data_IF_330188018619
#
_entry.id   IF_330188018619
#
_cell.length_a   1.000
_cell.length_b   1.000
_cell.length_c   1.000
_cell.angle_alpha   90.00
_cell.angle_beta   90.00
_cell.angle_gamma   90.00
#
_symmetry.space_group_name_H-M   'P 1'
#
loop_
_entity.id
_entity.type
_entity.pdbx_description
1 polymer ?
#
# COMPACT_ATOMS: atom_id res chain seq x y z
N UNK A 1 -18.45 -3.35 -25.42
CA UNK A 1 -18.67 -4.17 -24.66
C UNK A 1 -19.58 -3.40 -23.47
N UNK A 2 -20.74 -3.46 -23.48
CA UNK A 2 -21.21 -2.40 -22.79
C UNK A 2 -21.20 -2.50 -21.28
N UNK A 3 -21.22 -1.77 -20.36
CA UNK A 3 -21.07 -1.48 -18.79
C UNK A 3 -21.72 -3.06 -18.17
N UNK A 4 -22.88 -3.60 -18.53
CA UNK A 4 -23.82 -4.86 -18.50
C UNK A 4 -23.13 -5.92 -18.91
N UNK A 5 -22.07 -6.04 -19.63
CA UNK A 5 -21.68 -7.28 -19.65
C UNK A 5 -20.19 -7.60 -19.13
N UNK A 6 -19.42 -6.66 -18.57
CA UNK A 6 -17.96 -6.84 -17.89
C UNK A 6 -18.66 -7.67 -16.67
N UNK A 7 -19.45 -7.15 -15.69
CA UNK A 7 -19.84 -7.72 -14.34
C UNK A 7 -20.82 -8.82 -14.36
N UNK A 8 -21.66 -8.82 -15.43
CA UNK A 8 -22.41 -9.95 -15.61
C UNK A 8 -21.44 -11.46 -15.93
N UNK A 9 -20.45 -10.92 -16.77
CA UNK A 9 -19.36 -11.94 -17.28
C UNK A 9 -18.65 -12.25 -15.98
N UNK A 10 -18.05 -11.60 -15.25
CA UNK A 10 -17.30 -12.15 -14.42
C UNK A 10 -18.46 -12.66 -13.46
N UNK A 11 -19.26 -12.69 -13.42
CA UNK A 11 -20.22 -13.56 -12.31
C UNK A 11 -20.50 -15.02 -13.06
N UNK A 12 -20.35 -15.08 -14.41
CA UNK A 12 -20.46 -15.56 -14.90
C UNK A 12 -19.49 -16.90 -14.82
N UNK A 13 -17.75 -16.06 -14.78
CA UNK A 13 -16.47 -16.48 -14.51
C UNK A 13 -16.47 -16.86 -13.21
N UNK A 14 -17.14 -16.75 -12.15
CA UNK A 14 -16.82 -16.74 -10.54
C UNK A 14 -16.53 -18.41 -9.87
N UNK A 15 -17.33 -18.91 -11.06
CA UNK A 15 -17.29 -20.55 -11.16
C UNK A 15 -16.15 -21.54 -12.03
N UNK A 16 -15.80 -20.75 -12.79
CA UNK A 16 -14.86 -21.07 -13.74
C UNK A 16 -13.57 -21.67 -13.05
N UNK A 17 -12.76 -22.19 -13.62
CA UNK A 17 -11.21 -22.31 -13.35
C UNK A 17 -9.90 -20.87 -13.18
N UNK A 18 -8.91 -21.04 -12.69
CA UNK A 18 -8.02 -19.84 -13.05
C UNK A 18 -7.43 -19.93 -14.40
N UNK A 19 -7.86 -20.47 -15.49
CA UNK A 19 -7.12 -20.11 -17.15
C UNK A 19 -8.06 -19.40 -17.26
N UNK A 20 -9.14 -19.85 -17.64
CA UNK A 20 -10.51 -18.80 -17.66
C UNK A 20 -10.55 -17.16 -17.69
N UNK A 21 -10.75 -17.00 -16.00
CA UNK A 21 -10.26 -16.00 -15.36
C UNK A 21 -9.28 -15.31 -15.89
N UNK A 22 -7.85 -15.80 -15.60
CA UNK A 22 -6.53 -15.03 -16.26
C UNK A 22 -6.91 -14.39 -17.87
N UNK A 23 -7.36 -15.49 -18.61
CA UNK A 23 -7.57 -15.02 -20.03
C UNK A 23 -8.29 -13.64 -20.29
N UNK A 24 -9.61 -13.92 -19.00
CA UNK A 24 -10.68 -12.57 -18.87
C UNK A 24 -9.64 -11.35 -18.34
N UNK A 25 -8.83 -10.99 -17.44
CA UNK A 25 -8.17 -10.40 -16.91
C UNK A 25 -7.38 -9.71 -17.49
N UNK A 26 -6.42 -10.80 -18.44
CA UNK A 26 -5.70 -9.97 -19.15
C UNK A 26 -6.44 -9.27 -20.59
N UNK A 27 -7.93 -9.60 -20.80
CA UNK A 27 -8.58 -9.23 -21.81
C UNK A 27 -8.80 -7.29 -21.14
N UNK A 28 -9.27 -7.41 -20.30
CA UNK A 28 -9.30 -6.19 -18.96
C UNK A 28 -8.01 -5.46 -19.34
N UNK A 29 -6.90 -5.77 -19.05
CA UNK A 29 -5.66 -5.45 -19.67
C UNK A 29 -5.32 -4.56 -20.61
N UNK A 30 -6.01 -5.03 -21.32
CA UNK A 30 -5.75 -4.59 -23.14
C UNK A 30 -6.63 -3.69 -22.90
N UNK A 31 -7.76 -3.38 -22.74
CA UNK A 31 -8.53 -2.14 -22.80
C UNK A 31 -9.60 -2.09 -21.25
N UNK A 32 -9.06 -1.57 -20.62
CA UNK A 32 -9.38 -0.85 -19.15
C UNK A 32 -10.43 -0.27 -19.07
N UNK A 33 -11.34 -0.30 -18.91
CA UNK A 33 -13.16 0.59 -18.53
C UNK A 33 -13.27 0.95 -17.03
N UNK A 34 -13.64 1.88 -16.84
CA UNK A 34 -14.26 2.22 -15.48
C UNK A 34 -15.15 0.67 -14.91
N UNK A 35 -15.76 0.47 -15.63
CA UNK A 35 -16.27 -1.14 -14.97
C UNK A 35 -15.83 -1.83 -14.73
N UNK A 36 -14.26 -1.94 -15.56
CA UNK A 36 -13.19 -2.86 -14.85
C UNK A 36 -12.54 -3.33 -13.81
N UNK A 37 -12.99 -1.74 -12.92
CA UNK A 37 -12.18 -1.44 -11.91
C UNK A 37 -12.73 -2.54 -10.60
N UNK A 38 -14.29 -2.33 -10.87
CA UNK A 38 -15.09 -3.05 -9.83
C UNK A 38 -14.99 -4.21 -9.95
N UNK A 39 -14.50 -4.92 -11.18
CA UNK A 39 -14.33 -6.61 -11.12
C UNK A 39 -13.18 -6.81 -10.55
N UNK A 40 -11.78 -5.48 -11.16
CA UNK A 40 -10.73 -6.07 -10.45
C UNK A 40 -10.47 -5.99 -9.27
N UNK A 41 -10.83 -4.72 -8.35
CA UNK A 41 -11.04 -4.55 -7.10
C UNK A 41 -12.00 -6.28 -6.08
N UNK A 42 -12.23 -6.49 -6.95
CA UNK A 42 -13.08 -7.84 -6.65
C UNK A 42 -12.31 -9.44 -6.64
N UNK A 43 -11.23 -9.03 -7.95
CA UNK A 43 -10.68 -10.14 -8.18
C UNK A 43 -9.36 -10.21 -7.00
N UNK A 44 -8.60 -8.90 -6.52
CA UNK A 44 -8.09 -8.52 -4.96
C UNK A 44 -8.65 -9.32 -3.84
N UNK A 45 -9.75 -9.83 -4.04
CA UNK A 45 -10.48 -10.59 -2.86
C UNK A 45 -10.26 -12.26 -2.61
N UNK A 46 -10.10 -12.37 -4.22
CA UNK A 46 -9.94 -13.84 -4.36
C UNK A 46 -8.78 -14.70 -3.66
N UNK A 47 -8.99 -15.95 -3.18
CA UNK A 47 -8.45 -16.67 -3.03
C UNK A 47 -6.66 -17.10 -3.94
N UNK A 48 -6.79 -17.31 -5.05
CA UNK A 48 -5.55 -17.31 -6.07
C UNK A 48 -4.58 -16.17 -6.03
N UNK A 49 -3.82 -16.51 -5.28
CA UNK A 49 -2.73 -15.22 -5.49
C UNK A 49 -2.04 -14.85 -6.65
N UNK A 50 -2.56 -15.84 -7.93
CA UNK A 50 -2.11 -15.41 -8.89
C UNK A 50 -3.00 -14.73 -9.86
N UNK A 51 -4.33 -14.78 -9.56
CA UNK A 51 -5.01 -13.65 -10.11
C UNK A 51 -5.17 -12.72 -9.59
N UNK A 52 -5.12 -12.49 -7.95
CA UNK A 52 -4.44 -11.04 -7.46
C UNK A 52 -3.57 -10.02 -8.26
N UNK A 53 -2.73 -11.02 -8.07
CA UNK A 53 -1.25 -10.27 -8.69
C UNK A 53 -1.40 -9.68 -10.23
N UNK A 54 -1.88 -10.64 -10.77
CA UNK A 54 -2.68 -10.07 -12.27
C UNK A 54 -3.52 -8.67 -11.77
N UNK A 55 -4.89 -9.09 -11.04
CA UNK A 55 -5.15 -7.53 -11.17
C UNK A 55 -4.92 -6.31 -10.64
N UNK A 56 -4.02 -6.68 -9.48
CA UNK A 56 -3.31 -5.47 -9.22
C UNK A 56 -2.16 -4.96 -9.43
N UNK A 57 -1.36 -5.41 -11.30
CA UNK A 57 -0.85 -5.21 -11.89
C UNK A 57 -1.44 -4.51 -13.18
N UNK A 58 -2.61 -4.73 -13.58
CA UNK A 58 -3.98 -4.02 -14.20
C UNK A 58 -4.32 -2.91 -13.51
N UNK A 59 -4.58 -2.86 -12.52
CA UNK A 59 -5.30 -1.66 -11.70
C UNK A 59 -4.14 -0.65 -11.78
N UNK A 60 -3.06 -0.99 -11.48
CA UNK A 60 -1.91 -0.11 -11.74
C UNK A 60 -1.37 0.43 -12.66
N UNK A 61 -1.88 0.03 -13.79
CA UNK A 61 -2.21 0.63 -15.12
C UNK A 61 -3.34 1.78 -15.17
N UNK A 62 -3.65 1.28 -14.68
CA UNK A 62 -5.02 2.35 -14.84
C UNK A 62 -5.03 3.66 -14.33
N UNK A 63 -3.96 3.83 -13.22
CA UNK A 63 -3.66 4.80 -12.94
C UNK A 63 -4.96 5.89 -11.82
N UNK A 64 -4.65 7.05 -11.61
CA UNK A 64 -5.37 7.72 -10.99
C UNK A 64 -6.84 7.58 -10.83
N UNK A 65 -8.04 6.99 -11.87
CA UNK A 65 -9.53 6.55 -11.77
C UNK A 65 -9.16 5.31 -10.37
N UNK A 66 -8.15 4.60 -10.11
CA UNK A 66 -8.09 3.34 -9.06
C UNK A 66 -7.43 3.56 -8.04
N UNK A 67 -7.31 5.46 -7.87
CA UNK A 67 -6.51 5.08 -6.66
C UNK A 67 -7.35 5.36 -5.28
N UNK A 68 -8.05 6.01 -5.30
CA UNK A 68 -9.33 6.00 -4.13
C UNK A 68 -9.66 4.66 -3.63
N UNK A 69 -10.26 4.24 -4.81
CA UNK A 69 -10.97 2.81 -4.12
C UNK A 69 -9.46 1.48 -4.24
N UNK A 70 -8.71 1.64 -4.63
CA UNK A 70 -7.38 0.92 -4.17
C UNK A 70 -6.75 1.41 -2.92
N UNK A 71 -7.01 2.87 -1.89
CA UNK A 71 -6.85 3.28 -1.16
C UNK A 71 -7.90 2.87 0.36
N UNK A 72 -8.97 3.29 -0.27
CA UNK A 72 -10.63 2.40 0.86
C UNK A 72 -9.87 0.54 0.82
N UNK A 73 -9.37 -0.18 0.22
CA UNK A 73 -9.44 -1.09 0.64
C UNK A 73 -7.98 -1.44 1.14
N UNK A 74 -6.90 -0.32 1.23
CA UNK A 74 -6.10 -0.84 2.65
C UNK A 74 -6.28 -1.05 3.86
N UNK A 75 -7.80 -0.52 4.12
CA UNK A 75 -8.50 -1.38 5.32
C UNK A 75 -9.48 -2.39 5.31
N UNK A 76 -9.75 -2.78 4.14
CA UNK A 76 -10.67 -3.64 3.96
C UNK A 76 -10.31 -5.71 3.73
N UNK A 77 -11.23 -6.43 4.06
CA UNK A 77 -10.86 -7.49 3.73
C UNK A 77 -9.89 -8.08 4.56
N UNK A 78 -9.59 -9.38 4.20
CA UNK A 78 -8.49 -10.34 4.43
C UNK A 78 -7.03 -9.83 4.20
N UNK A 79 -6.14 -10.35 4.85
CA UNK A 79 -4.73 -9.60 4.99
C UNK A 79 -4.11 -9.73 3.06
N UNK A 80 -4.54 -10.72 2.55
CA UNK A 80 -4.38 -11.01 1.24
C UNK A 80 -4.77 -9.52 0.11
N UNK A 81 -6.04 -8.88 0.42
CA UNK A 81 -6.69 -8.17 0.35
C UNK A 81 -5.84 -6.84 0.17
N UNK A 82 -5.67 -6.60 0.94
CA UNK A 82 -4.79 -5.47 1.95
C UNK A 82 -3.48 -5.51 1.07
N UNK A 83 -2.87 -6.67 1.09
CA UNK A 83 -1.15 -6.55 0.60
C UNK A 83 -1.72 -6.63 -0.80
N UNK A 84 -2.61 -6.64 -2.34
CA UNK A 84 -2.70 -6.91 -3.05
C UNK A 84 -2.97 -5.57 -3.83
N UNK A 85 -3.81 -4.47 -2.48
CA UNK A 85 -4.32 -3.05 -2.87
C UNK A 85 -2.27 -2.49 -2.59
N UNK A 86 -1.97 -2.57 -1.56
CA UNK A 86 -0.73 -2.25 -1.26
C UNK A 86 0.20 -2.57 -2.68
N UNK A 87 0.57 -3.60 -2.97
CA UNK A 87 1.00 -4.02 -4.54
C UNK A 87 0.71 -2.78 -5.51
N UNK A 88 -0.64 -3.02 -5.67
CA UNK A 88 -0.92 -2.29 -7.07
C UNK A 88 -0.86 -0.36 -6.94
N UNK A 89 -0.93 -0.12 -5.31
CA UNK A 89 -0.87 1.34 -5.47
C UNK A 89 0.78 1.63 -5.64
N UNK A 90 1.76 0.75 -4.67
CA UNK A 90 2.89 0.75 -5.22
C UNK A 90 3.41 0.66 -6.13
N UNK A 91 2.99 0.04 -7.42
CA UNK A 91 3.20 -0.40 -9.00
C UNK A 91 2.69 0.90 -9.64
N UNK A 92 1.73 1.62 -9.00
CA UNK A 92 0.75 2.67 -9.78
C UNK A 92 2.20 3.62 -9.49
N UNK A 93 2.96 3.89 -8.41
CA UNK A 93 3.55 5.04 -8.18
C UNK A 93 3.44 6.39 -8.29
N UNK A 94 2.02 6.62 -7.60
CA UNK A 94 1.20 7.77 -7.76
C UNK A 94 1.50 8.15 -6.18
N UNK A 95 2.02 9.83 -5.78
CA UNK A 95 2.76 10.62 -4.98
C UNK A 95 1.33 10.45 -4.31
N UNK A 96 0.07 10.47 -4.40
CA UNK A 96 -0.65 10.75 -3.56
C UNK A 96 -0.67 9.73 -2.58
N UNK A 97 0.19 8.19 -2.98
CA UNK A 97 -0.58 6.56 -2.48
C UNK A 97 0.70 6.91 -0.87
N UNK A 98 1.55 7.76 -0.99
CA UNK A 98 2.76 7.98 -0.13
C UNK A 98 1.91 7.71 1.53
N UNK A 99 1.25 8.56 1.89
CA UNK A 99 0.56 8.86 3.08
C UNK A 99 -0.10 7.42 3.67
N UNK A 100 -1.29 7.37 3.01
CA UNK A 100 -1.91 5.90 2.69
C UNK A 100 -0.84 4.58 3.00
N UNK A 101 -0.04 4.20 2.37
CA UNK A 101 0.97 3.36 2.33
C UNK A 101 1.79 3.35 3.67
N UNK A 102 2.70 4.19 4.17
CA UNK A 102 2.66 4.65 5.32
C UNK A 102 2.07 4.27 6.82
N UNK A 103 1.19 5.09 6.42
CA UNK A 103 -0.25 4.39 7.24
C UNK A 103 -0.27 2.62 7.87
N UNK A 104 0.60 1.89 6.64
CA UNK A 104 0.53 0.56 6.42
C UNK A 104 1.41 -0.09 7.30
N UNK A 105 2.62 0.73 7.76
CA UNK A 105 3.46 0.12 8.22
C UNK A 105 3.40 -0.57 9.32
N UNK A 106 2.41 -0.22 10.16
CA UNK A 106 1.89 -0.97 11.37
C UNK A 106 1.12 -2.34 10.82
N UNK A 107 0.75 -2.76 10.06
CA UNK A 107 -0.26 -3.37 9.44
C UNK A 107 0.14 -4.67 10.76
N UNK A 108 -1.31 -5.47 10.91
CA UNK A 108 -0.81 -6.33 12.07
C UNK A 108 0.09 -7.75 11.48
N UNK A 109 -0.62 -8.41 10.01
CA UNK A 109 0.31 -9.21 9.27
C UNK A 109 1.39 -8.82 8.93
N UNK A 110 2.36 -9.45 8.85
CA UNK A 110 3.73 -9.48 8.56
C UNK A 110 3.53 -9.30 6.87
N UNK A 111 2.57 -10.50 5.85
CA UNK A 111 2.62 -10.00 4.56
C UNK A 111 2.30 -8.89 3.94
N UNK A 112 1.86 -8.07 4.77
CA UNK A 112 1.27 -6.97 4.16
C UNK A 112 2.25 -5.43 4.63
N UNK A 113 3.07 -6.08 5.80
CA UNK A 113 4.12 -4.93 6.00
C UNK A 113 5.19 -5.36 4.89
N UNK A 114 5.75 -6.23 4.96
CA UNK A 114 6.73 -6.74 3.96
C UNK A 114 6.14 -5.97 2.66
N UNK A 115 4.88 -6.13 1.87
CA UNK A 115 4.82 -6.26 0.78
C UNK A 115 4.68 -3.79 0.68
N UNK A 116 4.27 -3.31 1.97
CA UNK A 116 4.04 -2.00 2.10
C UNK A 116 5.34 -1.09 2.11
N UNK A 117 6.65 -1.91 2.95
CA UNK A 117 8.13 -1.52 1.94
C UNK A 117 8.67 -2.27 0.56
N UNK A 118 8.11 -2.40 -0.10
CA UNK A 118 8.12 -3.27 -1.65
C UNK A 118 7.57 -2.11 -2.33
N UNK A 119 6.13 -1.68 -1.92
CA UNK A 119 5.55 -0.61 -2.47
C UNK A 119 6.17 1.17 -2.66
N UNK A 120 7.04 1.27 -0.67
CA UNK A 120 7.41 2.25 -0.48
C UNK A 120 8.70 2.17 -1.67
N UNK A 121 9.92 1.41 -1.80
CA UNK A 121 10.46 1.52 -2.80
C UNK A 121 10.66 1.75 -3.84
N UNK A 122 8.96 1.27 -4.35
CA UNK A 122 8.36 1.53 -5.85
C UNK A 122 8.58 3.32 -6.12
N UNK A 123 7.45 3.81 -4.88
CA UNK A 123 6.88 5.15 -4.69
C UNK A 123 8.31 5.92 -5.01
N UNK A 124 9.96 5.58 -4.57
CA UNK A 124 10.95 6.27 -4.29
C UNK A 124 11.52 6.57 -6.00
N UNK A 125 10.81 5.13 -6.57
CA UNK A 125 11.25 5.35 -8.39
C UNK A 125 10.57 6.47 -8.99
N UNK A 126 9.26 6.87 -8.52
CA UNK A 126 8.74 8.36 -9.34
C UNK A 126 9.47 9.66 -8.60
N UNK A 127 10.22 10.43 -9.20
CA UNK A 127 10.80 11.74 -8.69
C UNK A 127 9.43 12.76 -8.37
N UNK A 128 8.20 12.66 -8.69
CA UNK A 128 7.07 12.77 -7.95
C UNK A 128 6.68 12.46 -6.47
N UNK A 129 6.86 11.17 -6.22
CA UNK A 129 6.27 10.83 -4.79
C UNK A 129 7.23 10.60 -4.02
N UNK A 130 8.65 10.60 -4.30
CA UNK A 130 9.57 10.69 -2.91
C UNK A 130 9.20 11.92 -2.32
N UNK A 131 9.12 13.61 -2.65
CA UNK A 131 8.65 14.25 -1.59
C UNK A 131 7.90 14.40 -0.62
N UNK A 132 6.45 14.04 -1.49
CA UNK A 132 5.67 12.95 -0.48
C UNK A 132 5.75 12.52 0.25
N UNK A 133 6.27 11.23 -0.28
CA UNK A 133 6.83 10.42 1.20
C UNK A 133 7.72 10.71 2.19
N UNK A 134 8.55 11.85 1.67
CA UNK A 134 9.42 12.04 2.71
C UNK A 134 8.47 13.01 3.80
N UNK A 135 7.42 13.83 2.76
CA UNK A 135 6.46 14.67 3.44
C UNK A 135 5.88 13.60 4.89
N UNK A 136 5.23 12.57 4.28
CA UNK A 136 4.74 11.47 4.76
C UNK A 136 5.47 10.90 5.95
N UNK A 137 6.81 10.65 6.09
CA UNK A 137 7.63 10.03 6.73
C UNK A 137 7.78 10.89 8.06
N UNK A 138 7.74 13.05 7.66
CA UNK A 138 8.28 13.77 8.60
C UNK A 138 7.45 14.05 9.49
N UNK A 139 5.74 13.63 8.89
CA UNK A 139 4.67 13.59 9.65
C UNK A 139 4.29 12.59 11.00
N UNK A 140 5.20 11.74 11.11
CA UNK A 140 5.54 10.49 11.75
C UNK A 140 5.80 11.19 13.26
N UNK A 141 5.28 10.49 14.05
CA UNK A 141 5.89 10.90 15.38
C UNK A 141 7.17 10.25 15.71
N UNK A 142 8.31 10.77 16.25
CA UNK A 142 10.06 10.52 16.36
C UNK A 142 9.89 9.34 16.33
N UNK A 143 9.44 8.53 16.96
CA UNK A 143 9.86 6.85 17.16
C UNK A 143 9.32 6.24 15.56
N UNK A 144 8.10 6.33 15.35
CA UNK A 144 7.53 6.03 14.30
C UNK A 144 8.45 6.41 12.94
N UNK A 145 8.85 7.68 12.98
CA UNK A 145 9.82 8.57 12.12
C UNK A 145 11.04 7.30 12.16
N UNK A 146 11.53 7.52 13.04
CA UNK A 146 13.21 6.39 13.19
C UNK A 146 12.87 5.12 12.37
N UNK A 147 11.72 4.48 12.99
CA UNK A 147 11.58 2.99 12.77
C UNK A 147 11.05 3.22 11.08
N UNK A 148 10.33 3.98 10.10
CA UNK A 148 9.78 4.21 8.72
C UNK A 148 11.56 4.48 8.04
N UNK A 149 12.29 5.25 8.54
CA UNK A 149 13.40 5.22 7.93
C UNK A 149 14.43 4.42 8.42
N UNK A 150 14.51 3.71 9.28
CA UNK A 150 15.67 2.70 9.62
C UNK A 150 15.00 1.21 8.61
N UNK A 151 14.04 0.77 8.90
CA UNK A 151 13.39 -0.36 7.43
C UNK A 151 13.36 0.16 6.35
N UNK A 152 13.36 1.68 5.78
CA UNK A 152 13.49 1.86 4.46
C UNK A 152 14.90 1.54 4.41
N UNK A 153 15.77 2.31 5.21
CA UNK A 153 17.37 1.90 5.10
C UNK A 153 17.54 0.42 4.88
N UNK A 154 17.34 -0.27 5.43
CA UNK A 154 17.53 -1.37 5.91
C UNK A 154 17.06 -2.80 4.22
N UNK A 155 15.67 -2.21 3.78
CA UNK A 155 15.71 -2.55 2.36
C UNK A 155 16.42 -2.46 1.36
N UNK A 156 16.73 -0.92 0.84
CA UNK A 156 16.69 -0.02 -0.12
C UNK A 156 17.64 1.40 0.32
N UNK A 157 18.69 1.24 0.36
CA UNK A 157 19.83 2.53 1.35
C UNK A 157 19.37 3.46 0.40
N UNK A 158 19.61 3.23 -1.24
CA UNK A 158 19.36 4.38 -2.39
C UNK A 158 17.98 5.08 -2.02
N UNK A 159 17.02 4.09 -2.03
CA UNK A 159 15.28 4.92 -1.86
C UNK A 159 15.28 5.73 -0.58
N UNK A 160 16.09 5.03 0.80
CA UNK A 160 15.87 5.51 2.16
C UNK A 160 16.74 7.19 1.96
N UNK A 161 18.06 7.45 1.19
CA UNK A 161 18.78 8.37 0.73
C UNK A 161 18.05 9.55 -0.06
N UNK A 162 17.31 8.85 -0.76
CA UNK A 162 16.39 10.17 -1.92
C UNK A 162 15.52 10.90 -0.64
N UNK A 163 14.92 10.11 -0.23
CA UNK A 163 13.93 10.25 1.21
C UNK A 163 14.45 11.67 1.95
N UNK A 164 15.30 10.77 2.60
CA UNK A 164 16.26 11.67 3.52
C UNK A 164 16.63 12.94 3.12
N UNK A 165 17.13 12.99 1.84
CA UNK A 165 17.42 14.58 0.95
C UNK A 165 16.60 15.73 0.40
N UNK A 166 15.18 15.02 0.75
CA UNK A 166 14.08 15.77 0.32
C UNK A 166 13.60 16.10 1.80
N UNK A 167 13.55 15.30 3.00
CA UNK A 167 13.36 15.94 4.38
C UNK A 167 14.22 16.97 4.94
N UNK A 168 15.86 17.16 4.62
CA UNK A 168 16.71 17.54 4.42
C UNK A 168 16.39 18.94 3.71
N UNK A 169 16.09 19.36 2.79
CA UNK A 169 15.61 20.12 1.53
C UNK A 169 14.83 20.84 2.00
N UNK A 170 13.82 20.16 2.62
CA UNK A 170 12.12 20.76 3.06
C UNK A 170 12.47 21.32 4.77
N UNK A 171 13.58 21.02 5.44
CA UNK A 171 13.58 21.62 6.49
C UNK A 171 13.98 23.05 6.50
N UNK A 172 13.42 24.10 7.55
CA UNK A 172 13.33 25.74 7.46
C UNK A 172 14.74 25.98 7.49
N UNK A 173 15.59 26.37 6.87
CA UNK A 173 16.98 27.26 7.43
C UNK A 173 17.13 27.42 8.91
N UNK A 174 17.70 26.94 9.57
CA UNK A 174 18.03 27.01 10.83
C UNK A 174 17.75 28.72 10.97
N UNK A 175 15.88 28.97 11.73
CA UNK A 175 15.91 29.57 12.38
C UNK A 175 13.97 29.67 12.88
N UNK A 176 13.86 29.11 13.58
CA UNK A 176 12.69 28.87 14.63
C UNK A 176 12.23 27.51 15.43
N UNK A 177 13.24 27.15 16.55
CA UNK A 177 12.16 26.93 17.55
C UNK A 177 11.59 28.07 18.45
N UNK A 178 11.04 27.68 18.86
CA UNK A 178 10.84 26.37 19.87
C UNK A 178 9.63 25.46 20.41
N UNK A 179 10.01 24.39 20.69
CA UNK A 179 9.30 23.13 21.99
C UNK A 179 8.09 23.89 22.49
N UNK A 180 7.21 23.41 22.36
CA UNK A 180 5.93 22.94 22.33
C UNK A 180 4.66 21.12 22.20
N UNK A 181 4.99 20.63 23.42
CA UNK A 181 4.29 19.46 23.55
C UNK A 181 2.57 19.43 23.37
N UNK A 182 2.54 19.00 22.68
CA UNK A 182 0.84 17.89 23.33
C UNK A 182 0.04 16.73 22.54
N UNK A 183 0.00 15.95 22.65
CA UNK A 183 -1.08 15.19 22.84
C UNK A 183 -1.84 14.47 21.16
N UNK A 184 -1.71 13.46 20.94
CA UNK A 184 -2.58 12.75 20.61
C UNK A 184 -2.24 11.00 20.21
N UNK A 185 -2.17 10.62 21.90
CA UNK A 185 -2.12 9.32 21.84
C UNK A 185 -3.31 8.76 21.45
N UNK A 186 -3.28 7.74 20.42
CA UNK A 186 -4.04 6.19 19.85
C UNK A 186 -3.24 5.85 18.98
N UNK A 187 -3.08 4.87 19.48
CA UNK A 187 -2.55 3.31 18.51
C UNK A 187 -0.92 3.35 18.10
N UNK A 188 -0.01 3.33 18.62
CA UNK A 188 1.14 2.83 18.26
C UNK A 188 2.07 2.37 19.27
N UNK A 189 1.45 1.96 20.96
CA UNK A 189 1.85 1.48 21.50
C UNK A 189 2.51 -0.03 21.43
N UNK A 190 2.48 -0.74 20.65
CA UNK A 190 3.00 -2.69 20.36
C UNK A 190 4.32 -2.62 20.13
N UNK A 191 4.63 -1.47 19.54
CA UNK A 191 5.91 -1.81 18.43
C UNK A 191 6.98 -1.79 18.94
N UNK A 192 7.37 -0.85 20.39
CA UNK A 192 8.31 -1.41 21.00
C UNK A 192 8.65 -1.60 22.29
N UNK A 193 8.76 -3.30 22.50
CA UNK A 193 9.15 -3.62 23.52
C UNK A 193 8.17 -4.98 24.43
N UNK A 194 8.63 -6.31 24.03
CA UNK A 194 8.05 -7.29 25.13
C UNK A 194 8.66 -8.77 24.61
N UNK A 195 10.03 -8.75 24.53
CA UNK A 195 10.27 -10.21 25.20
C UNK A 195 9.79 -10.82 26.16
N UNK A 196 9.15 -11.57 26.54
CA UNK A 196 8.78 -13.12 27.37
C UNK A 196 7.37 -12.41 28.01
N UNK A 197 6.55 -12.96 27.62
CA UNK A 197 5.82 -14.30 28.81
C UNK A 197 4.75 -15.21 28.29
N UNK A 198 5.63 -16.69 28.16
CA UNK A 198 5.15 -17.67 28.13
C UNK A 198 4.47 -17.92 29.60
N UNK A 199 3.23 -18.23 29.64
CA UNK A 199 2.56 -19.39 30.22
C UNK A 199 0.77 -19.00 30.83
N UNK A 200 0.05 -20.17 30.20
CA UNK A 200 -0.36 -20.94 31.11
C UNK A 200 -2.37 -20.11 31.45
N UNK A 201 -3.15 -21.09 31.34
CA UNK A 201 -4.43 -21.22 31.70
C UNK A 201 -5.47 -20.47 30.47
N UNK A 202 -6.73 -20.64 30.26
CA UNK A 202 -7.38 -21.90 30.96
C UNK A 202 -8.25 -22.75 29.71
N UNK A 203 -8.21 -24.03 30.18
CA UNK A 203 -9.71 -25.00 30.18
C UNK A 203 -10.22 -25.19 28.78
#
# INVERSE_FOLDING_TARGET
>A
MVAKDVARLWEELRHRDPEEKLGWITQLAQNPTEESIEVLLDVLQQESWFLRDQAARVLATMGEPVLEPLVEYLGSGLWYTRASSVAALGRMGNPRAAAPLVGMLNDPNRTVRDAVWDALVLLCRNELATPELAQAFDALPEKARRFALDGLMERDSEAAGLVLRHMEDAAPSEASAPDQAAGADLAWKDVVGGEGEAKQAAR
#
